data_IF_547802406484
#
_entry.id   IF_547802406484
#
_cell.length_a   1.000
_cell.length_b   1.000
_cell.length_c   1.000
_cell.angle_alpha   90.00
_cell.angle_beta   90.00
_cell.angle_gamma   90.00
#
_symmetry.space_group_name_H-M   'P 1'
#
loop_
_entity.id
_entity.type
_entity.pdbx_description
1 polymer ?
#
# COMPACT_ATOMS: atom_id res chain seq x y z
N UNK A 1 -4.42 24.63 15.31
CA UNK A 1 -5.15 23.23 14.61
C UNK A 1 -4.26 23.32 13.49
N UNK A 2 -3.71 22.23 12.98
CA UNK A 2 -2.86 22.53 11.18
C UNK A 2 -4.32 22.08 10.55
N UNK A 3 -3.80 23.22 9.03
CA UNK A 3 -4.98 23.51 8.16
C UNK A 3 -5.38 22.02 7.63
N UNK A 4 -6.62 21.50 7.26
CA UNK A 4 -6.93 20.26 6.70
C UNK A 4 -6.23 19.58 6.00
N UNK A 5 -5.71 20.61 4.71
CA UNK A 5 -4.77 19.58 3.65
C UNK A 5 -3.35 19.76 4.62
N UNK A 6 -2.89 19.82 5.44
CA UNK A 6 -1.50 19.16 5.95
C UNK A 6 -1.93 18.46 7.03
N UNK A 7 -3.05 18.24 7.22
CA UNK A 7 -3.80 16.52 8.14
C UNK A 7 -3.96 15.45 6.96
N UNK A 8 -4.09 15.73 5.80
CA UNK A 8 -4.26 15.18 4.50
C UNK A 8 -2.96 14.93 4.10
N UNK A 9 -2.34 15.34 3.92
CA UNK A 9 -1.09 15.61 3.30
C UNK A 9 -0.39 14.02 4.36
N UNK A 10 -0.57 14.56 5.47
CA UNK A 10 0.40 13.40 6.56
C UNK A 10 -0.39 12.10 6.91
N UNK A 11 -1.77 11.96 6.43
CA UNK A 11 -2.46 10.60 6.40
C UNK A 11 -2.07 9.84 4.88
N UNK A 12 -2.02 10.34 4.12
CA UNK A 12 -1.40 9.93 2.71
C UNK A 12 -0.04 9.18 2.99
N UNK A 13 0.67 10.34 3.65
CA UNK A 13 2.38 10.03 3.57
C UNK A 13 2.19 8.71 4.87
N UNK A 14 1.76 8.38 5.68
CA UNK A 14 1.36 7.04 6.54
C UNK A 14 1.05 6.18 5.74
N UNK A 15 0.02 6.25 4.91
CA UNK A 15 -0.25 5.69 4.06
C UNK A 15 0.47 4.82 3.07
N UNK A 16 1.03 5.89 2.59
CA UNK A 16 2.15 5.41 1.58
C UNK A 16 3.81 4.60 2.18
N UNK A 17 3.76 5.10 3.90
CA UNK A 17 4.63 4.17 4.40
C UNK A 17 4.15 2.48 4.80
N UNK A 18 3.05 2.66 5.29
CA UNK A 18 2.26 1.63 5.73
C UNK A 18 2.19 0.27 4.42
N UNK A 19 2.31 1.09 3.43
CA UNK A 19 2.17 0.30 1.83
C UNK A 19 3.49 0.44 1.38
N UNK A 20 4.49 0.38 1.48
CA UNK A 20 6.05 -0.05 1.21
C UNK A 20 6.35 -0.54 1.71
N UNK A 21 6.02 -0.71 2.99
CA UNK A 21 6.66 -1.70 4.55
C UNK A 21 5.77 -2.80 3.88
N UNK A 22 4.53 -2.93 3.74
CA UNK A 22 3.66 -5.04 3.65
C UNK A 22 4.12 -4.98 2.26
N UNK A 23 4.68 -4.38 1.36
CA UNK A 23 5.46 -4.62 0.34
C UNK A 23 6.78 -5.18 0.24
N UNK A 24 7.56 -4.75 1.25
CA UNK A 24 8.92 -5.44 1.96
C UNK A 24 8.32 -6.37 2.02
N UNK A 25 7.97 -6.90 3.61
CA UNK A 25 7.31 -8.01 4.22
C UNK A 25 6.76 -9.23 3.12
N UNK A 26 6.02 -8.71 2.00
CA UNK A 26 5.47 -9.87 1.38
C UNK A 26 6.38 -10.46 0.48
N UNK A 27 7.52 -9.72 -0.06
CA UNK A 27 8.84 -10.79 -0.48
C UNK A 27 9.13 -12.01 0.11
N UNK A 28 9.42 -11.64 1.40
CA UNK A 28 9.98 -12.62 2.43
C UNK A 28 8.85 -13.51 3.08
N UNK A 29 7.40 -12.86 3.38
CA UNK A 29 6.39 -13.60 4.39
C UNK A 29 5.41 -13.71 3.21
N UNK A 30 4.65 -15.18 2.80
CA UNK A 30 4.05 -15.70 2.26
C UNK A 30 2.85 -15.54 2.75
N UNK A 31 3.18 -15.34 4.02
CA UNK A 31 1.19 -14.79 4.74
C UNK A 31 1.11 -13.59 4.97
N UNK A 32 1.75 -12.04 4.49
CA UNK A 32 1.74 -11.20 3.87
C UNK A 32 1.76 -10.53 2.75
N UNK A 33 1.60 -11.87 2.00
CA UNK A 33 1.38 -11.46 0.60
C UNK A 33 -0.65 -11.75 0.57
N UNK A 34 -1.08 -12.75 1.46
CA UNK A 34 -2.77 -12.51 2.12
C UNK A 34 -3.79 -11.57 1.85
N UNK A 35 -2.39 -10.47 2.58
CA UNK A 35 -3.17 -9.38 2.99
C UNK A 35 -3.26 -8.28 1.60
N UNK A 36 -2.91 -8.42 0.58
CA UNK A 36 -2.82 -8.03 -1.02
C UNK A 36 -4.34 -8.28 -2.08
N UNK A 37 -4.63 -9.72 -1.18
CA UNK A 37 -5.42 -10.64 -1.53
C UNK A 37 -6.83 -10.46 -1.18
N UNK A 38 -6.83 -9.65 -0.01
CA UNK A 38 -8.30 -9.71 0.90
C UNK A 38 -9.15 -8.61 0.50
N UNK A 39 -10.52 -9.24 0.49
CA UNK A 39 -11.43 -8.72 -0.57
C UNK A 39 -12.19 -7.15 0.63
N UNK A 40 -11.76 -7.51 1.89
CA UNK A 40 -11.53 -6.73 3.31
C UNK A 40 -12.04 -5.16 2.31
N UNK A 41 -12.54 -4.32 2.94
CA UNK A 41 -12.79 -3.08 2.32
C UNK A 41 -12.59 -2.26 3.91
N UNK A 42 -12.50 -2.71 5.08
CA UNK A 42 -12.48 -1.68 6.34
C UNK A 42 -11.47 -0.70 6.21
N UNK A 43 -11.38 -0.12 7.09
CA UNK A 43 -10.61 0.87 7.39
C UNK A 43 -8.90 0.68 7.42
N UNK A 44 -7.83 1.19 6.95
CA UNK A 44 -6.41 0.41 7.12
C UNK A 44 -6.49 -1.21 6.60
N UNK A 45 -7.48 -1.76 5.26
CA UNK A 45 -6.84 -2.28 5.06
C UNK A 45 -6.35 -2.41 3.27
N UNK A 46 -6.11 -2.87 2.35
CA UNK A 46 -5.42 -2.89 1.14
C UNK A 46 -5.87 -2.30 0.37
N UNK A 47 -7.42 -2.63 0.28
CA UNK A 47 -8.13 -1.39 -0.89
C UNK A 47 -8.55 -0.16 -0.26
N UNK A 48 -9.02 -0.45 0.88
CA UNK A 48 -9.02 1.12 1.40
C UNK A 48 -7.47 1.93 1.12
N UNK A 49 -6.48 1.65 1.81
CA UNK A 49 -4.96 2.37 1.41
C UNK A 49 -5.20 2.64 0.15
N UNK A 50 -4.96 1.93 -1.19
CA UNK A 50 -5.23 1.79 -2.17
C UNK A 50 -6.12 3.09 -3.19
N UNK A 51 -7.39 3.35 -2.39
CA UNK A 51 -8.71 4.28 -2.78
C UNK A 51 -8.10 5.68 -1.35
N UNK A 52 -7.65 5.53 -1.05
CA UNK A 52 -6.88 7.06 -0.18
C UNK A 52 -5.58 7.44 -0.90
N UNK A 53 -4.85 6.57 -1.55
CA UNK A 53 -3.29 7.14 -2.36
C UNK A 53 -4.23 7.13 -4.07
N UNK A 54 -5.11 6.81 -4.26
CA UNK A 54 -5.47 6.92 -5.46
C UNK A 54 -4.61 5.66 -6.47
N UNK A 55 -4.58 4.61 -5.86
CA UNK A 55 -3.44 3.47 -6.78
C UNK A 55 -4.72 2.87 -7.19
N UNK A 56 -4.48 1.72 -7.96
CA UNK A 56 -4.99 0.73 -8.29
C UNK A 56 -4.79 -0.42 -7.99
N UNK A 57 -5.14 -1.04 -7.29
CA UNK A 57 -5.10 -2.30 -6.55
C UNK A 57 -4.56 -3.60 -7.25
N UNK A 58 -5.31 -3.55 -8.71
CA UNK A 58 -4.61 -4.50 -9.68
C UNK A 58 -3.26 -4.64 -9.96
N UNK A 59 -2.79 -3.63 -10.20
CA UNK A 59 -1.47 -2.77 -10.48
C UNK A 59 -0.62 -3.63 -9.19
N UNK A 60 -0.92 -3.16 -8.09
CA UNK A 60 0.16 -3.10 -6.93
C UNK A 60 -0.02 -5.34 -7.16
N UNK A 61 -1.38 -5.83 -7.08
CA UNK A 61 -1.01 -6.92 -7.54
C UNK A 61 -0.38 -7.49 -8.19
N UNK A 62 -0.89 -7.13 -9.77
CA UNK A 62 0.62 -7.87 -10.61
C UNK A 62 2.16 -7.18 -10.32
N UNK A 63 2.34 -6.22 -9.98
CA UNK A 63 3.89 -6.11 -9.31
C UNK A 63 4.48 -7.36 -8.28
N UNK A 64 3.40 -7.65 -7.38
CA UNK A 64 3.73 -9.09 -6.56
C UNK A 64 3.69 -9.85 -6.62
N UNK A 65 3.25 -10.28 -7.98
CA UNK A 65 2.88 -11.50 -8.60
C UNK A 65 4.48 -11.48 -9.72
N UNK A 66 4.32 -10.79 -10.44
CA UNK A 66 5.82 -11.05 -11.25
C UNK A 66 7.08 -11.12 -10.70
N UNK A 67 7.28 -10.46 -9.60
CA UNK A 67 8.61 -10.78 -8.86
C UNK A 67 9.45 -9.06 -9.29
N UNK A 68 8.54 -8.62 -9.88
CA UNK A 68 9.28 -6.97 -10.61
C UNK A 68 9.72 -6.00 -9.22
N UNK A 69 9.28 -6.56 -8.00
CA UNK A 69 9.65 -5.18 -6.68
C UNK A 69 11.32 -5.17 -6.39
N UNK A 70 11.73 -5.67 -7.00
CA UNK A 70 13.48 -5.59 -6.91
C UNK A 70 14.31 -4.35 -7.80
N UNK A 71 13.07 -3.34 -8.10
CA UNK A 71 14.30 -1.85 -8.91
C UNK A 71 13.16 -1.06 -8.47
N UNK A 72 11.99 -0.84 -7.94
CA UNK A 72 10.79 0.35 -7.29
C UNK A 72 12.39 1.11 -6.23
N UNK A 73 13.25 1.79 -7.03
CA UNK A 73 13.79 3.12 -6.15
C UNK A 73 13.22 3.99 -6.04
N UNK A 74 12.11 4.50 -5.54
CA UNK A 74 11.08 5.21 -5.59
C UNK A 74 11.69 6.69 -4.55
N UNK A 75 12.18 7.23 -5.94
CA UNK A 75 13.30 8.42 -6.08
C UNK A 75 11.74 9.43 -6.27
#
# INVERSE_FOLDING_TARGET
MPSIDKMEKACKTLWHAVLEQAIKDARWDVTARTWFCSKDQGTGCFLWICTVLDLSPEFIQRLLATGMMTGLSVV
#
